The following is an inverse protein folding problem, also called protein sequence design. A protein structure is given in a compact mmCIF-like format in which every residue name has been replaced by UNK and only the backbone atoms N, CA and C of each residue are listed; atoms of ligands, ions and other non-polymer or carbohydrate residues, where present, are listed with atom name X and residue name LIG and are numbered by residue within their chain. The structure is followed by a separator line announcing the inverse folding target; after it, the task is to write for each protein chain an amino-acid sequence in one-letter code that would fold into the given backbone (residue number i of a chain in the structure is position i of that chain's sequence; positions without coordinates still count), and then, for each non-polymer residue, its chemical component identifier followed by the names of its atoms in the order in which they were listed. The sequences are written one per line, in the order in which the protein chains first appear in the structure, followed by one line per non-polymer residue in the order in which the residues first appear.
data_IF_951057650689
#
_entry.id   IF_951057650689
#
_cell.length_a   1.000
_cell.length_b   1.000
_cell.length_c   1.000
_cell.angle_alpha   90.00
_cell.angle_beta   90.00
_cell.angle_gamma   90.00
#
_symmetry.space_group_name_H-M   'P 1'
#
loop_
_entity.id
_entity.type
_entity.pdbx_description
1 polymer ?
#
# COMPACT_ATOMS: atom_id res chain seq x y z
N UNK A 1 -11.83 -7.08 9.41
CA UNK A 1 -10.89 -8.25 8.29
C UNK A 1 -9.36 -8.05 9.39
N UNK A 2 -8.68 -7.06 9.41
CA UNK A 2 -7.24 -7.12 9.74
C UNK A 2 -7.18 -7.62 11.08
N UNK A 3 -7.80 -7.45 12.22
CA UNK A 3 -8.15 -7.84 13.22
C UNK A 3 -8.31 -9.57 13.45
N UNK A 4 -9.20 -9.64 12.80
CA UNK A 4 -10.18 -10.80 12.92
C UNK A 4 -9.35 -12.32 11.82
N UNK A 5 -8.67 -11.53 10.97
CA UNK A 5 -7.94 -12.80 10.07
C UNK A 5 -6.64 -12.44 10.22
N UNK A 6 -5.91 -12.04 10.92
CA UNK A 6 -4.75 -12.24 11.45
C UNK A 6 -3.83 -11.41 12.38
N UNK A 7 -2.18 -12.09 12.92
CA UNK A 7 -2.22 -11.50 14.13
C UNK A 7 -1.49 -10.35 13.85
N UNK A 8 -1.40 -9.48 13.12
CA UNK A 8 -1.11 -8.21 13.20
C UNK A 8 -1.07 -7.33 14.49
N UNK A 9 -0.29 -6.69 15.32
CA UNK A 9 -0.52 -6.31 16.26
C UNK A 9 -1.23 -4.94 15.59
N UNK A 10 -2.67 -4.52 16.34
CA UNK A 10 -3.42 -3.20 16.69
C UNK A 10 -3.05 -2.03 15.80
N UNK A 11 -1.46 -2.05 16.62
CA UNK A 11 -1.31 -0.41 16.47
C UNK A 11 -0.36 -0.29 15.37
N UNK A 12 -0.68 -1.24 14.27
CA UNK A 12 0.01 -0.89 13.36
C UNK A 12 -1.14 -1.10 11.88
N UNK A 13 -2.71 -0.91 12.26
CA UNK A 13 -3.74 -1.00 11.31
C UNK A 13 -3.81 0.36 11.76
N UNK A 14 -3.39 1.43 10.69
CA UNK A 14 -3.59 2.79 10.37
C UNK A 14 -4.41 2.84 9.41
N UNK A 15 -5.42 4.24 9.88
CA UNK A 15 -6.45 4.69 9.03
C UNK A 15 -6.25 5.89 8.59
N UNK A 16 -6.50 5.71 7.34
CA UNK A 16 -6.43 7.44 6.48
C UNK A 16 -7.53 7.64 5.50
N UNK A 17 -7.13 8.41 4.96
CA UNK A 17 -8.26 9.84 4.61
C UNK A 17 -8.63 8.96 2.88
N UNK A 18 -9.68 9.35 1.95
CA UNK A 18 -9.47 8.85 0.58
C UNK A 18 -8.79 9.51 0.00
N UNK A 19 -7.58 10.25 0.69
CA UNK A 19 -6.04 10.49 -0.66
C UNK A 19 -5.20 9.29 -0.71
N UNK A 20 -5.37 8.41 0.58
CA UNK A 20 -4.75 7.17 1.11
C UNK A 20 -5.16 5.95 0.79
N UNK A 21 -6.66 5.69 1.30
CA UNK A 21 -7.48 4.40 1.02
C UNK A 21 -8.25 4.32 0.39
N UNK A 22 -8.48 5.33 -0.94
CA UNK A 22 -9.20 4.98 -2.08
C UNK A 22 -8.39 4.74 -3.42
N UNK A 23 -8.96 4.15 -4.02
CA UNK A 23 -8.34 3.47 -5.42
C UNK A 23 -9.01 4.26 -6.88
N UNK A 24 -8.37 4.62 -7.64
CA UNK A 24 -8.84 5.39 -8.76
C UNK A 24 -8.37 4.25 -9.76
N UNK A 25 -8.99 3.83 -10.78
CA UNK A 25 -8.50 3.86 -12.09
C UNK A 25 -7.90 4.74 -12.92
N UNK A 26 -9.00 6.24 -12.68
CA UNK A 26 -8.01 7.25 -13.65
C UNK A 26 -9.29 8.39 -13.23
N UNK A 27 -9.29 9.44 -14.37
CA UNK A 27 -10.54 10.27 -13.74
C UNK A 27 -11.96 9.30 -14.29
N UNK A 28 -12.15 8.24 -14.89
CA UNK A 28 -13.34 7.64 -14.78
C UNK A 28 -12.77 6.14 -15.25
N UNK A 29 -14.15 5.58 -14.69
CA UNK A 29 -13.66 3.77 -14.37
C UNK A 29 -13.87 2.84 -13.57
N UNK A 30 -13.69 1.73 -12.84
CA UNK A 30 -13.82 1.26 -11.88
C UNK A 30 -12.93 1.69 -10.56
N UNK A 31 -13.68 2.10 -9.44
CA UNK A 31 -12.75 2.66 -7.92
C UNK A 31 -13.71 1.68 -6.70
N UNK A 32 -12.75 2.18 -6.11
CA UNK A 32 -13.21 1.82 -4.62
C UNK A 32 -12.38 1.73 -3.20
N UNK A 33 -12.53 2.05 -1.89
CA UNK A 33 -11.83 1.98 -0.94
C UNK A 33 -10.90 1.00 -0.70
N UNK A 34 -9.71 1.29 -0.66
CA UNK A 34 -8.47 0.16 -0.70
C UNK A 34 -7.90 0.30 0.76
N UNK A 35 -6.74 -0.75 1.50
CA UNK A 35 -5.74 -1.36 2.14
C UNK A 35 -4.82 -1.82 1.55
N UNK A 36 -3.73 -0.99 1.87
CA UNK A 36 -2.27 -1.52 1.76
C UNK A 36 -1.77 -1.74 2.81
N UNK A 37 -0.30 -2.80 1.93
CA UNK A 37 0.32 -3.59 2.84
C UNK A 37 1.89 -2.89 2.81
N UNK A 38 2.15 -2.36 3.66
CA UNK A 38 3.32 -1.56 4.04
C UNK A 38 4.70 -2.38 4.73
N UNK A 39 5.59 -2.44 4.35
CA UNK A 39 7.18 -3.14 5.30
C UNK A 39 7.70 -1.74 5.86
N UNK A 40 8.02 -2.36 6.92
CA UNK A 40 8.80 -1.37 7.70
C UNK A 40 10.28 -2.00 7.53
N UNK A 41 11.17 -0.91 6.81
CA UNK A 41 12.54 -1.57 6.21
C UNK A 41 12.99 -1.22 7.10
N UNK A 42 13.11 -0.49 8.67
CA UNK A 42 13.94 -0.76 9.47
C UNK A 42 14.68 0.63 9.48
N UNK A 43 15.28 1.06 10.22
CA UNK A 43 16.82 2.28 10.51
C UNK A 43 17.29 2.04 12.34
N UNK A 44 18.35 2.99 12.17
CA UNK A 44 18.75 2.86 13.80
C UNK A 44 16.96 3.57 14.78
N UNK A 45 16.59 2.59 15.58
CA UNK A 45 15.45 2.47 16.69
C UNK A 45 14.19 1.44 15.31
N UNK A 46 14.55 0.62 15.20
CA UNK A 46 13.36 -0.17 14.64
C UNK A 46 12.51 -1.31 15.45
N UNK A 47 13.28 -0.89 16.97
CA UNK A 47 12.41 -1.75 17.61
C UNK A 47 10.98 -1.56 17.51
N UNK A 48 9.85 -2.56 17.75
CA UNK A 48 8.71 -1.88 18.16
C UNK A 48 8.37 -1.12 18.87
N UNK A 49 8.97 -1.40 20.62
CA UNK A 49 9.32 -0.23 21.49
C UNK A 49 10.00 1.09 21.21
N UNK A 50 9.94 1.33 19.54
CA UNK A 50 10.55 2.77 19.63
C UNK A 50 9.70 3.67 19.78
N UNK A 51 9.36 4.59 20.38
CA UNK A 51 8.44 5.79 20.16
C UNK A 51 8.35 6.50 18.98
N UNK A 52 8.12 5.87 17.77
CA UNK A 52 8.22 5.95 16.37
C UNK A 52 6.80 5.63 16.33
N UNK A 53 5.81 6.54 15.73
CA UNK A 53 4.81 6.41 15.18
C UNK A 53 4.64 6.26 14.17
N UNK A 54 3.93 5.01 13.61
CA UNK A 54 3.97 4.83 12.01
C UNK A 54 2.74 5.75 11.54
N UNK A 55 1.90 6.34 12.32
CA UNK A 55 1.31 7.42 11.00
C UNK A 55 1.89 8.68 10.73
N UNK A 56 2.94 8.94 11.59
CA UNK A 56 3.91 9.85 11.01
C UNK A 56 4.85 9.39 9.56
N UNK A 57 5.21 7.85 9.67
CA UNK A 57 5.54 7.78 8.30
C UNK A 57 5.40 7.06 7.18
N UNK A 58 4.20 6.39 7.53
CA UNK A 58 3.53 5.73 6.80
C UNK A 58 2.70 6.77 5.46
N UNK A 59 2.98 6.55 4.47
CA UNK A 59 2.23 7.81 3.29
C UNK A 59 2.75 9.03 3.58
N UNK A 60 4.12 9.33 4.13
CA UNK A 60 4.35 10.61 4.16
C UNK A 60 5.71 10.58 3.26
N UNK A 61 6.02 10.09 2.63
CA UNK A 61 7.23 10.10 1.80
C UNK A 61 8.66 9.67 2.22
N UNK A 62 8.30 9.04 3.47
CA UNK A 62 9.56 8.56 4.29
C UNK A 62 9.75 7.28 3.92
N UNK A 63 11.03 6.74 3.34
CA UNK A 63 11.53 5.97 2.75
C UNK A 63 11.34 4.58 3.51
N UNK A 64 11.47 4.65 5.01
CA UNK A 64 11.51 3.35 5.89
C UNK A 64 10.07 2.28 5.46
N UNK A 65 8.95 3.07 5.23
CA UNK A 65 7.86 2.52 5.12
C UNK A 65 7.35 2.47 3.45
N UNK A 66 7.63 1.32 3.07
CA UNK A 66 7.34 1.19 1.31
C UNK A 66 6.00 -0.17 1.47
N UNK A 67 5.44 0.67 0.81
CA UNK A 67 4.37 0.37 0.21
C UNK A 67 4.33 -0.86 -0.89
N UNK A 68 3.94 -2.45 -0.75
CA UNK A 68 4.41 -3.58 -1.25
C UNK A 68 3.11 -4.29 -1.77
N UNK A 69 1.71 -3.94 -1.19
CA UNK A 69 0.53 -4.34 -1.87
C UNK A 69 -0.69 -3.61 -2.04
N UNK A 70 -1.55 -3.41 -2.60
CA UNK A 70 -3.00 -2.51 -2.74
C UNK A 70 -3.74 -3.40 -3.06
N UNK A 71 -4.72 -3.44 -2.02
CA UNK A 71 -5.64 -4.23 -1.61
C UNK A 71 -7.29 -3.49 -1.92
N UNK A 72 -8.01 -3.37 -3.14
CA UNK A 72 -8.96 -2.97 -3.95
C UNK A 72 -9.95 -3.20 -3.81
N UNK A 73 -11.00 -2.83 -2.96
CA UNK A 73 -12.54 -3.37 -2.82
C UNK A 73 -13.35 -2.25 -4.12
N UNK A 74 -13.42 -3.04 -5.17
CA UNK A 74 -14.22 -2.45 -6.20
C UNK A 74 -16.03 -2.52 -6.58
N UNK A 75 -16.24 -1.54 -5.82
CA UNK A 75 -17.37 -1.11 -5.52
C UNK A 75 -18.29 -0.14 -6.59
N UNK A 76 -17.66 0.63 -7.06
CA UNK A 76 -18.21 1.93 -8.34
C UNK A 76 -17.41 2.20 -9.55
N UNK A 77 -17.95 2.58 -10.35
CA UNK A 77 -17.76 3.91 -11.26
C UNK A 77 -18.14 4.78 -11.20
N UNK A 78 -16.64 5.22 -11.58
CA UNK A 78 -16.31 6.87 -11.81
C UNK A 78 -17.25 7.49 -13.26
N UNK A 79 -17.77 8.41 -13.61
CA UNK A 79 -18.64 8.56 -14.28
C UNK A 79 -18.09 10.03 -15.01
N UNK A 80 -18.19 9.99 -16.23
CA UNK A 80 -17.58 11.90 -16.63
C UNK A 80 -17.61 12.77 -16.07
N UNK A 81 -18.94 12.87 -15.04
CA UNK A 81 -19.42 14.07 -14.66
C UNK A 81 -18.68 13.76 -13.15
N UNK A 82 -17.89 12.66 -12.58
CA UNK A 82 -17.25 12.79 -11.85
C UNK A 82 -18.32 11.99 -10.72
N UNK A 83 -19.51 11.74 -11.19
CA UNK A 83 -20.23 10.61 -9.81
C UNK A 83 -19.64 9.38 -9.64
N UNK A 84 -20.03 8.61 -8.75
CA UNK A 84 -20.21 7.23 -7.94
C UNK A 84 -21.03 6.61 -8.94
N UNK A 85 -21.02 5.84 -9.52
CA UNK A 85 -22.39 4.64 -9.62
C UNK A 85 -21.64 3.55 -9.11
N UNK A 86 -22.52 2.62 -8.50
CA UNK A 86 -22.56 1.41 -7.91
C UNK A 86 -21.91 0.06 -9.32
N UNK A 87 -21.35 -0.52 -9.01
CA UNK A 87 -21.30 -1.76 -9.60
C UNK A 87 -22.13 -2.82 -9.73
N UNK A 88 -22.60 -3.76 -10.40
CA UNK A 88 -23.61 -4.68 -10.19
C UNK A 88 -23.15 -5.55 -9.54
N UNK A 89 -21.58 -6.15 -9.48
CA UNK A 89 -20.90 -6.77 -8.64
C UNK A 89 -20.04 -6.01 -8.43
N UNK A 90 -19.73 -6.50 -6.89
CA UNK A 90 -17.98 -6.06 -6.13
C UNK A 90 -17.43 -7.53 -6.09
N UNK A 91 -16.30 -6.56 -6.38
CA UNK A 91 -15.18 -7.41 -6.37
C UNK A 91 -14.04 -7.02 -5.57
N UNK A 92 -12.79 -7.91 -5.39
CA UNK A 92 -11.19 -7.42 -4.97
C UNK A 92 -10.55 -7.41 -5.77
N UNK A 93 -9.40 -6.37 -6.16
CA UNK A 93 -8.49 -6.36 -7.31
C UNK A 93 -7.28 -6.65 -6.58
N UNK A 94 -6.18 -6.80 -6.82
CA UNK A 94 -4.88 -6.39 -5.88
C UNK A 94 -4.10 -5.96 -6.62
N UNK A 95 -3.19 -5.18 -6.44
CA UNK A 95 -1.66 -4.85 -7.20
C UNK A 95 -0.66 -4.93 -6.35
N UNK A 96 0.26 -5.87 -6.51
CA UNK A 96 1.88 -5.77 -5.82
C UNK A 96 2.84 -5.19 -6.20
N UNK A 97 4.23 -4.37 -6.23
CA UNK A 97 4.93 -4.03 -6.64
C UNK A 97 6.15 -5.24 -6.97
N UNK A 98 6.07 -5.96 -8.41
CA UNK A 98 7.54 -6.96 -8.11
C UNK A 98 8.70 -6.07 -7.52
N UNK A 99 8.78 -5.07 -8.28
CA UNK A 99 10.37 -4.64 -8.07
C UNK A 99 10.46 -4.36 -6.16
N UNK A 100 9.25 -3.65 -5.89
CA UNK A 100 9.38 -3.68 -4.32
C UNK A 100 9.42 -4.55 -4.00
N UNK A 101 9.08 -5.63 -3.62
CA UNK A 101 8.75 -6.73 -3.17
C UNK A 101 10.38 -7.77 -3.06
N UNK A 102 11.00 -7.53 -4.43
CA UNK A 102 12.41 -8.01 -5.26
C UNK A 102 13.21 -7.25 -4.20
N UNK A 103 13.19 -6.04 -4.21
CA UNK A 103 14.45 -5.10 -3.60
C UNK A 103 14.02 -5.97 -1.73
N UNK A 104 13.36 -6.05 -1.52
CA UNK A 104 12.84 -6.27 0.03
C UNK A 104 13.59 -7.74 0.47
N UNK A 105 13.46 -8.76 -0.36
CA UNK A 105 13.82 -10.20 -0.45
C UNK A 105 15.08 -9.89 -1.05
N UNK A 106 15.48 -8.97 -1.75
CA UNK A 106 17.15 -8.97 -1.59
C UNK A 106 17.90 -8.09 -0.48
N UNK A 107 17.19 -7.43 0.69
CA UNK A 107 17.53 -6.67 1.56
C UNK A 107 18.10 -5.29 0.85
N UNK A 108 17.61 -4.96 -0.53
CA UNK A 108 18.10 -3.85 -0.89
C UNK A 108 17.59 -2.16 -0.21
N UNK A 109 17.95 -1.17 -0.63
CA UNK A 109 17.55 0.05 -0.18
C UNK A 109 16.59 0.26 -1.56
N UNK A 110 17.55 0.63 -2.75
CA UNK A 110 16.80 0.88 -4.15
C UNK A 110 16.34 -0.36 -4.74
N UNK A 111 15.26 -0.45 -5.73
CA UNK A 111 15.01 -1.45 -6.87
C UNK A 111 15.75 -1.12 -7.73
N UNK A 112 16.79 -0.40 -7.90
CA UNK A 112 17.76 -0.48 -9.26
C UNK A 112 18.89 -1.77 -8.48
N UNK A 113 19.41 -1.36 -7.02
CA UNK A 113 20.39 -2.32 -6.80
C UNK A 113 19.89 -3.73 -6.86
N UNK A 114 18.61 -4.37 -7.20
CA UNK A 114 18.46 -5.68 -6.90
C UNK A 114 18.81 -6.06 -8.31
N UNK A 115 19.13 -7.67 -8.06
CA UNK A 115 19.68 -8.77 -10.11
C UNK A 115 18.61 -8.19 -11.07
N UNK A 116 17.42 -8.00 -10.81
CA UNK A 116 16.96 -7.47 -11.93
C UNK A 116 17.71 -6.17 -12.82
N UNK A 117 17.94 -5.42 -12.06
CA UNK A 117 18.20 -4.20 -12.70
C UNK A 117 19.47 -3.42 -13.12
N UNK A 118 20.80 -4.16 -11.65
CA UNK A 118 21.97 -4.26 -11.47
C UNK A 118 22.38 -4.26 -13.05
N UNK A 119 22.45 -5.55 -13.68
CA UNK A 119 22.72 -5.62 -15.10
C UNK A 119 22.70 -4.62 -16.16
N UNK A 120 21.90 -3.40 -15.99
CA UNK A 120 21.71 -2.36 -17.02
C UNK A 120 22.40 -1.55 -16.34
N UNK A 121 23.19 -1.34 -15.76
CA UNK A 121 23.80 -0.23 -15.52
C UNK A 121 25.49 -1.01 -15.04
#
# INVERSE_FOLDING_TARGET
LWREETDIDPRRILRFGKKANFWEMGDTGPCGPCTEIHIDRGGPGTNPDDSYDPKIGVNSGNERFLELWNLVFMQFNRLDDGRLAELPAKSVDTGMGFERVLSVLQGKNSNYDTDLFAPLF
#
